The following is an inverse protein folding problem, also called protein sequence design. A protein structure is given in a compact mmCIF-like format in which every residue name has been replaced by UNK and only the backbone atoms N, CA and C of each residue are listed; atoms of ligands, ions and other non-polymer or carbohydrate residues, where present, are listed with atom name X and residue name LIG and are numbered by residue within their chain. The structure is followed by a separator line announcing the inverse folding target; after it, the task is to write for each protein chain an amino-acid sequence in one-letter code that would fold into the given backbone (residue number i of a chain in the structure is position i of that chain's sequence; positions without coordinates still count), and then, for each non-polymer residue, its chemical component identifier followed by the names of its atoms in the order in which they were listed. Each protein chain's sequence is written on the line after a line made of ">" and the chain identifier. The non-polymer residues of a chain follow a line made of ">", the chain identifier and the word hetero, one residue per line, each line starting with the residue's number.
data_IF_717164989900
#
_entry.id   IF_717164989900
#
_cell.length_a   1.000
_cell.length_b   1.000
_cell.length_c   1.000
_cell.angle_alpha   90.00
_cell.angle_beta   90.00
_cell.angle_gamma   90.00
#
_symmetry.space_group_name_H-M   'P 1'
#
loop_
_entity.id
_entity.type
_entity.pdbx_description
1 polymer ?
#
# COMPACT_ATOMS: atom_id res chain seq x y z
N UNK A 1 33.36 -28.09 19.03
CA UNK A 1 33.98 -26.70 19.71
C UNK A 1 33.52 -25.68 18.67
N UNK A 2 33.43 -25.47 17.94
CA UNK A 2 32.78 -24.41 16.45
C UNK A 2 31.60 -24.12 16.38
N UNK A 3 30.57 -24.87 16.34
CA UNK A 3 29.27 -24.46 16.92
C UNK A 3 28.77 -23.98 17.64
N UNK A 4 29.27 -24.25 19.04
CA UNK A 4 28.81 -23.53 20.19
C UNK A 4 29.28 -21.98 20.41
N UNK A 5 30.75 -21.77 19.29
CA UNK A 5 31.17 -20.43 19.12
C UNK A 5 30.54 -19.33 18.20
N UNK A 6 29.91 -20.07 17.19
CA UNK A 6 29.19 -19.77 16.44
C UNK A 6 27.24 -19.20 16.70
N UNK A 7 27.79 -19.89 17.27
CA UNK A 7 26.09 -19.63 18.17
C UNK A 7 25.96 -18.65 19.39
N UNK A 8 27.48 -18.91 20.35
CA UNK A 8 27.54 -17.90 20.95
C UNK A 8 27.57 -16.24 20.92
N UNK A 9 28.52 -16.37 19.39
CA UNK A 9 28.45 -15.15 18.98
C UNK A 9 27.34 -14.26 18.31
N UNK A 10 25.90 -15.31 17.53
CA UNK A 10 25.36 -14.72 17.04
C UNK A 10 24.20 -13.73 18.45
N UNK A 11 24.16 -15.07 19.47
CA UNK A 11 23.48 -14.39 20.57
C UNK A 11 24.48 -13.63 20.94
N UNK A 12 25.59 -13.07 21.49
CA UNK A 12 26.20 -12.11 21.90
C UNK A 12 25.95 -10.89 21.13
N UNK A 13 25.72 -11.04 19.90
CA UNK A 13 25.44 -9.78 18.91
C UNK A 13 23.80 -9.27 18.77
N UNK A 14 22.83 -10.49 18.68
CA UNK A 14 21.38 -10.54 19.19
C UNK A 14 21.38 -9.30 20.46
N UNK A 15 22.45 -9.96 21.74
CA UNK A 15 21.95 -9.43 22.90
C UNK A 15 22.31 -7.99 22.56
N UNK A 16 23.63 -8.06 22.21
CA UNK A 16 24.35 -6.50 22.33
C UNK A 16 23.18 -5.50 21.61
N UNK A 17 22.29 -5.98 20.17
CA UNK A 17 21.25 -4.95 19.62
C UNK A 17 20.58 -4.39 20.69
N UNK A 18 19.73 -6.01 21.36
CA UNK A 18 18.96 -5.90 22.42
C UNK A 18 18.78 -5.25 23.53
N UNK A 19 20.41 -5.11 24.18
CA UNK A 19 21.02 -3.87 24.52
C UNK A 19 20.98 -2.47 24.77
N UNK A 20 21.10 -2.24 23.15
CA UNK A 20 21.35 -1.13 22.39
C UNK A 20 19.71 -0.33 22.55
N UNK A 21 18.81 -1.53 21.50
CA UNK A 21 17.49 -1.30 22.06
C UNK A 21 17.28 -0.31 23.51
N UNK A 22 17.44 -1.41 23.99
CA UNK A 22 16.85 -0.92 25.59
C UNK A 22 17.33 -0.14 26.44
N UNK A 23 18.98 0.32 26.05
CA UNK A 23 19.18 1.07 26.55
C UNK A 23 19.18 2.39 25.60
N UNK A 24 18.83 2.47 24.32
CA UNK A 24 17.95 3.48 23.70
C UNK A 24 16.76 4.54 23.94
N UNK A 25 16.43 2.72 24.37
CA UNK A 25 14.38 3.42 25.11
C UNK A 25 14.55 4.38 26.48
N UNK A 26 15.71 3.76 27.00
CA UNK A 26 15.44 4.13 28.49
C UNK A 26 16.58 5.73 28.54
N UNK A 27 17.23 6.15 27.42
CA UNK A 27 18.00 7.35 27.11
C UNK A 27 17.08 8.14 26.94
N UNK A 28 15.94 7.91 25.99
CA UNK A 28 14.60 8.61 25.34
C UNK A 28 13.56 8.78 26.58
N UNK A 29 13.52 8.04 27.26
CA UNK A 29 12.22 7.63 28.37
C UNK A 29 12.92 8.50 29.83
N UNK A 30 14.16 8.94 30.33
CA UNK A 30 14.72 9.79 30.76
C UNK A 30 15.47 10.85 29.78
N UNK A 31 15.47 11.20 28.75
CA UNK A 31 15.50 12.85 28.49
C UNK A 31 14.48 13.32 27.90
N UNK A 32 13.38 12.95 28.23
CA UNK A 32 11.86 13.09 27.26
C UNK A 32 10.84 12.30 28.35
N UNK A 33 10.44 13.14 29.19
CA UNK A 33 9.41 12.48 31.03
C UNK A 33 8.04 13.35 29.78
N UNK A 34 7.84 13.04 28.23
CA UNK A 34 6.27 13.06 27.94
C UNK A 34 5.41 11.39 28.34
N UNK A 35 4.01 12.13 28.90
CA UNK A 35 3.45 10.82 28.95
C UNK A 35 3.27 9.72 28.03
N UNK A 36 3.99 8.38 27.91
CA UNK A 36 4.15 7.23 27.06
C UNK A 36 2.79 6.89 26.82
N UNK A 37 1.90 7.72 25.58
CA UNK A 37 0.76 8.05 25.42
C UNK A 37 -0.33 6.35 24.77
N UNK A 38 0.41 5.20 24.29
CA UNK A 38 0.35 4.02 23.81
C UNK A 38 1.61 2.97 24.18
N UNK A 39 1.24 1.72 23.45
CA UNK A 39 1.95 0.45 23.95
C UNK A 39 2.57 0.82 22.01
N UNK A 40 2.06 1.46 21.23
CA UNK A 40 2.46 1.72 19.89
C UNK A 40 3.66 2.81 19.73
N UNK A 41 4.05 3.47 20.59
CA UNK A 41 4.85 4.32 20.39
C UNK A 41 6.11 4.01 20.96
N UNK A 42 5.84 2.71 22.63
CA UNK A 42 7.11 1.94 22.75
C UNK A 42 7.48 1.02 21.79
N UNK A 43 6.96 0.61 21.41
CA UNK A 43 6.98 -0.57 19.94
C UNK A 43 7.68 0.52 18.99
N UNK A 44 7.28 2.16 18.67
CA UNK A 44 8.32 1.89 17.46
C UNK A 44 9.26 2.49 17.84
N UNK A 45 9.63 2.99 19.27
CA UNK A 45 10.67 3.69 19.67
C UNK A 45 12.37 2.18 19.98
N UNK A 46 11.67 0.81 20.38
CA UNK A 46 12.75 -0.15 20.24
C UNK A 46 12.98 -0.31 18.93
N UNK A 47 11.62 -0.53 17.75
CA UNK A 47 12.03 -0.94 16.49
C UNK A 47 13.04 0.18 15.38
N UNK A 48 13.09 1.63 16.38
CA UNK A 48 13.57 2.95 15.99
C UNK A 48 15.16 2.22 16.49
N UNK A 49 15.46 2.21 17.66
CA UNK A 49 16.85 2.16 18.26
C UNK A 49 17.62 0.82 17.92
N UNK A 50 16.76 -0.43 17.59
CA UNK A 50 17.19 -1.89 16.78
C UNK A 50 17.46 -1.85 15.63
N UNK A 51 17.66 -0.39 14.68
CA UNK A 51 17.07 -0.38 13.24
C UNK A 51 18.55 0.51 13.41
N UNK A 52 18.98 1.12 14.63
CA UNK A 52 20.66 2.52 14.36
C UNK A 52 21.36 1.75 13.13
N UNK A 53 21.96 0.72 13.57
CA UNK A 53 22.71 0.67 12.02
C UNK A 53 22.54 0.71 10.50
N UNK A 54 21.04 -0.08 10.53
CA UNK A 54 21.21 0.04 8.62
C UNK A 54 20.19 1.44 8.79
N UNK A 55 19.56 2.29 9.40
CA UNK A 55 19.69 3.74 9.61
C UNK A 55 21.10 4.52 9.16
N UNK A 56 22.23 4.13 9.94
CA UNK A 56 22.78 5.26 9.78
C UNK A 56 23.61 4.83 8.53
N UNK A 57 23.50 3.49 7.54
CA UNK A 57 24.11 3.25 6.34
C UNK A 57 23.27 3.91 4.96
N UNK A 58 21.90 4.43 5.19
CA UNK A 58 20.81 4.29 4.48
C UNK A 58 21.11 6.34 4.41
N UNK A 59 21.06 6.90 5.45
CA UNK A 59 21.33 7.93 5.83
C UNK A 59 22.44 8.59 5.12
N UNK A 60 23.77 7.58 5.08
CA UNK A 60 24.86 8.03 4.09
C UNK A 60 24.40 8.14 2.85
N UNK A 61 23.60 7.27 1.97
CA UNK A 61 23.36 7.48 1.02
C UNK A 61 22.67 7.98 0.38
N UNK A 62 21.50 8.51 1.33
CA UNK A 62 19.80 9.67 1.56
C UNK A 62 19.82 10.38 2.39
N UNK A 63 20.44 11.74 2.49
CA UNK A 63 20.56 12.69 3.74
C UNK A 63 19.44 13.16 3.14
N UNK A 64 18.35 12.92 3.98
CA UNK A 64 17.27 13.73 4.32
C UNK A 64 17.35 15.67 4.91
N UNK A 65 16.79 16.21 4.13
CA UNK A 65 17.41 17.29 5.13
C UNK A 65 16.30 17.69 6.03
N UNK A 66 15.11 16.80 6.85
CA UNK A 66 14.08 17.01 7.80
C UNK A 66 14.62 15.76 8.69
N UNK A 67 14.59 16.04 10.12
CA UNK A 67 14.46 15.61 11.47
C UNK A 67 13.58 13.97 11.23
N UNK A 68 12.63 14.31 10.49
CA UNK A 68 11.75 13.43 10.87
C UNK A 68 12.16 12.09 9.76
N UNK A 69 12.82 10.62 9.93
CA UNK A 69 13.18 9.63 9.22
C UNK A 69 11.96 9.08 9.69
N UNK A 70 11.69 8.47 7.88
CA UNK A 70 10.16 8.49 7.72
C UNK A 70 10.28 6.64 8.16
N UNK A 71 9.20 6.22 8.61
CA UNK A 71 8.38 4.49 8.76
C UNK A 71 9.43 4.19 8.13
N UNK A 72 9.26 4.18 6.71
CA UNK A 72 9.63 3.60 5.92
C UNK A 72 11.51 3.55 5.70
N UNK A 73 12.17 4.43 6.28
CA UNK A 73 13.36 3.98 6.93
C UNK A 73 13.58 3.03 7.73
N UNK A 74 13.04 3.12 8.75
CA UNK A 74 12.82 2.33 9.65
C UNK A 74 12.77 0.92 9.34
N UNK A 75 11.82 0.56 8.59
CA UNK A 75 11.91 -0.65 7.71
C UNK A 75 12.45 -1.22 7.07
N UNK A 76 13.26 -0.06 6.16
CA UNK A 76 14.51 -0.54 5.07
C UNK A 76 15.68 -0.69 6.00
N UNK A 77 15.32 -0.08 6.86
CA UNK A 77 16.87 -0.02 7.94
C UNK A 77 16.86 -1.74 9.09
N UNK A 78 15.51 -2.05 8.93
CA UNK A 78 15.10 -3.32 10.02
C UNK A 78 15.73 -4.48 8.68
N UNK A 79 15.64 -4.10 7.40
CA UNK A 79 16.18 -5.54 6.93
C UNK A 79 17.35 -5.41 6.07
N UNK A 80 18.43 -3.92 6.43
CA UNK A 80 19.71 -3.37 6.16
C UNK A 80 20.87 -3.79 7.55
N UNK A 81 19.81 -3.86 8.31
CA UNK A 81 20.87 -3.98 9.85
C UNK A 81 21.19 -5.22 9.92
N UNK A 82 20.00 -6.56 9.75
CA UNK A 82 20.56 -8.30 9.63
C UNK A 82 21.88 -8.56 8.71
N UNK A 83 21.45 -7.60 7.34
CA UNK A 83 22.31 -7.67 6.05
C UNK A 83 24.16 -6.96 6.78
N UNK A 84 23.83 -6.19 7.05
CA UNK A 84 25.35 -5.63 7.27
C UNK A 84 25.63 -6.18 8.60
N UNK A 85 24.83 -6.47 10.06
CA UNK A 85 25.62 -7.14 11.05
C UNK A 85 26.49 -8.62 10.45
N UNK A 86 25.83 -9.30 9.38
CA UNK A 86 26.36 -10.41 8.83
C UNK A 86 27.41 -10.23 7.75
N UNK A 87 27.09 -9.24 7.42
CA UNK A 87 28.70 -8.97 6.69
C UNK A 87 29.52 -8.59 7.21
N UNK A 88 29.37 -7.73 8.34
CA UNK A 88 30.17 -7.19 9.41
C UNK A 88 31.03 -8.71 10.23
N UNK A 89 29.93 -9.34 10.68
CA UNK A 89 30.52 -10.72 11.30
C UNK A 89 31.47 -11.23 10.28
N UNK A 90 31.62 -11.98 8.89
CA UNK A 90 32.03 -12.53 8.39
C UNK A 90 33.24 -11.75 8.08
N UNK A 91 33.15 -10.42 8.00
CA UNK A 91 33.95 -9.52 7.90
C UNK A 91 35.77 -10.05 8.53
N UNK A 92 34.66 -9.39 9.99
CA UNK A 92 35.40 -9.65 11.48
C UNK A 92 36.09 -10.82 11.40
N UNK A 93 35.36 -12.37 11.35
CA UNK A 93 35.78 -13.37 11.28
C UNK A 93 36.77 -13.87 9.80
N UNK A 94 36.87 -13.04 9.10
CA UNK A 94 37.59 -13.53 7.89
C UNK A 94 39.04 -12.75 8.71
N UNK A 95 39.04 -11.68 8.95
CA UNK A 95 40.35 -11.31 9.61
C UNK A 95 40.69 -11.60 10.62
N UNK A 96 40.13 -12.36 11.77
CA UNK A 96 40.48 -12.89 12.46
C UNK A 96 41.24 -14.57 11.64
N UNK A 97 40.42 -14.88 10.94
CA UNK A 97 41.00 -16.38 10.34
C UNK A 97 42.36 -15.93 9.98
N UNK A 98 42.62 -14.89 9.24
CA UNK A 98 43.62 -13.78 8.81
C UNK A 98 44.67 -13.46 9.75
N UNK A 99 44.38 -13.03 10.47
CA UNK A 99 45.77 -13.13 11.74
C UNK A 99 45.73 -14.59 12.57
N UNK A 100 44.85 -15.14 12.47
CA UNK A 100 45.33 -16.71 13.42
C UNK A 100 46.00 -17.66 12.01
N UNK A 101 46.02 -17.23 10.70
CA UNK A 101 47.23 -17.62 9.75
C UNK A 101 48.28 -16.81 9.95
N UNK A 102 48.64 -16.00 10.22
CA UNK A 102 50.13 -14.82 10.14
C UNK A 102 50.41 -15.16 11.75
N UNK A 103 49.68 -16.20 12.66
CA UNK A 103 50.64 -16.41 13.64
C UNK A 103 50.83 -17.85 14.17
N UNK A 104 50.54 -18.65 12.59
CA UNK A 104 50.93 -20.05 12.99
C UNK A 104 51.50 -19.90 11.66
N UNK A 105 52.72 -19.70 11.69
CA UNK A 105 53.02 -20.57 10.62
C UNK A 105 53.58 -21.94 10.72
N UNK A 106 53.11 -22.56 9.17
CA UNK A 106 53.20 -24.15 9.34
C UNK A 106 52.02 -25.06 9.32
N UNK A 107 51.04 -24.71 9.09
CA UNK A 107 49.57 -25.05 9.41
C UNK A 107 49.10 -25.01 7.73
N UNK A 108 49.42 -25.71 6.98
CA UNK A 108 48.10 -25.82 5.97
C UNK A 108 47.39 -27.03 6.03
N UNK A 109 46.18 -26.41 6.96
CA UNK A 109 45.07 -26.91 7.11
C UNK A 109 44.11 -26.88 5.71
N UNK A 110 43.72 -27.26 4.66
CA UNK A 110 43.07 -26.42 3.77
C UNK A 110 41.76 -27.02 4.19
N UNK A 111 40.37 -25.83 3.46
CA UNK A 111 39.47 -25.50 3.98
C UNK A 111 38.66 -27.10 4.05
N UNK A 112 38.49 -27.50 4.89
CA UNK A 112 37.60 -29.12 5.08
C UNK A 112 36.22 -28.86 4.66
N UNK A 113 35.78 -30.21 4.11
CA UNK A 113 34.61 -29.45 3.22
C UNK A 113 33.67 -29.17 4.13
N UNK A 114 33.12 -29.32 5.56
CA UNK A 114 32.63 -28.72 6.36
C UNK A 114 32.61 -26.98 6.29
N UNK A 115 33.46 -27.10 5.99
CA UNK A 115 33.98 -25.33 6.55
C UNK A 115 33.27 -24.71 5.06
N UNK A 116 33.64 -25.47 4.18
CA UNK A 116 33.35 -24.96 2.38
C UNK A 116 31.68 -25.05 2.32
N UNK A 117 31.17 -26.35 2.72
CA UNK A 117 29.38 -26.10 2.74
C UNK A 117 28.97 -25.71 4.00
N UNK A 118 29.73 -24.51 4.98
CA UNK A 118 29.22 -24.18 5.84
C UNK A 118 29.35 -22.15 4.88
N UNK A 119 30.31 -22.06 4.54
CA UNK A 119 30.60 -20.92 4.46
C UNK A 119 29.80 -20.45 2.89
N UNK A 120 29.64 -21.26 1.78
CA UNK A 120 28.79 -21.80 0.92
C UNK A 120 27.42 -21.32 0.83
N UNK A 121 26.25 -22.15 2.03
CA UNK A 121 25.24 -22.01 2.76
C UNK A 121 25.08 -20.46 3.09
N UNK A 122 26.55 -20.00 4.02
CA UNK A 122 25.82 -18.75 4.25
C UNK A 122 26.05 -17.37 3.12
N UNK A 123 26.57 -17.77 2.24
CA UNK A 123 27.18 -16.99 1.37
C UNK A 123 25.83 -16.91 0.35
N UNK A 124 24.80 -18.08 0.34
CA UNK A 124 23.62 -18.37 -0.51
C UNK A 124 22.63 -17.79 -0.12
N UNK A 125 22.94 -17.98 1.80
CA UNK A 125 21.31 -17.07 2.29
C UNK A 125 21.38 -15.30 2.10
N UNK A 126 23.20 -15.01 2.01
CA UNK A 126 23.34 -13.35 2.17
C UNK A 126 23.11 -13.18 0.66
N UNK A 127 23.04 -13.54 -0.25
CA UNK A 127 22.65 -13.58 -1.75
C UNK A 127 21.54 -13.29 -1.90
N UNK A 128 20.31 -14.63 -1.53
CA UNK A 128 19.05 -15.16 -1.94
C UNK A 128 18.30 -13.90 -0.89
N UNK A 129 18.69 -13.40 0.72
CA UNK A 129 18.57 -12.26 0.94
C UNK A 129 18.53 -10.92 0.24
N UNK A 130 19.47 -10.65 -0.66
CA UNK A 130 19.76 -9.28 -0.71
C UNK A 130 19.13 -9.09 -2.44
N UNK A 131 18.78 -10.62 -2.92
CA UNK A 131 18.28 -10.68 -4.24
C UNK A 131 16.46 -10.39 -3.91
N UNK A 132 16.03 -10.81 -2.99
CA UNK A 132 14.68 -10.75 -2.63
C UNK A 132 14.67 -9.22 -1.82
N UNK A 133 15.42 -8.66 -1.38
CA UNK A 133 15.02 -7.37 -1.02
C UNK A 133 15.59 -6.36 -1.97
N UNK A 134 16.09 -6.41 -2.97
CA UNK A 134 16.37 -5.52 -4.49
C UNK A 134 14.95 -5.68 -5.48
N UNK A 135 14.87 -6.72 -5.06
CA UNK A 135 13.37 -7.56 -6.29
C UNK A 135 12.48 -6.58 -5.84
N UNK A 136 11.88 -6.52 -4.61
CA UNK A 136 10.71 -6.51 -3.32
C UNK A 136 10.79 -5.06 -3.42
N UNK A 137 12.06 -4.29 -3.52
CA UNK A 137 12.21 -2.63 -3.58
C UNK A 137 12.14 -1.86 -5.35
N UNK A 138 13.09 -2.74 -6.05
CA UNK A 138 13.26 -2.05 -7.18
C UNK A 138 12.69 -2.65 -8.73
N UNK A 139 11.84 -3.94 -8.06
CA UNK A 139 11.37 -4.58 -9.45
C UNK A 139 10.08 -4.37 -9.41
N UNK A 140 9.46 -5.30 -8.16
CA UNK A 140 7.85 -5.49 -7.98
C UNK A 140 7.28 -4.67 -8.01
N UNK A 141 7.16 -3.50 -7.03
CA UNK A 141 6.11 -2.15 -6.97
C UNK A 141 6.67 -1.40 -8.82
N UNK A 142 6.88 -1.81 -9.54
CA UNK A 142 6.67 -1.01 -10.78
C UNK A 142 6.28 -1.91 -12.05
N UNK A 143 5.82 -3.33 -11.27
CA UNK A 143 5.01 -4.20 -11.94
C UNK A 143 3.69 -4.07 -11.95
N UNK A 144 3.39 -2.74 -12.68
CA UNK A 144 1.83 -2.53 -12.67
C UNK A 144 0.95 -3.54 -13.82
N UNK A 145 0.15 -4.43 -13.27
CA UNK A 145 -1.03 -4.56 -13.70
C UNK A 145 -2.29 -4.20 -13.95
N UNK A 146 -2.79 -4.82 -15.11
CA UNK A 146 -4.29 -4.75 -15.20
C UNK A 146 -5.25 -6.11 -15.07
N UNK A 147 -6.19 -5.53 -13.95
CA UNK A 147 -6.96 -6.71 -13.69
C UNK A 147 -8.46 -6.54 -13.73
N UNK A 148 -9.04 -7.66 -14.72
CA UNK A 148 -10.47 -7.42 -15.04
C UNK A 148 -11.34 -8.13 -14.30
N UNK A 149 -12.46 -7.42 -13.74
CA UNK A 149 -13.55 -7.76 -13.47
C UNK A 149 -14.80 -7.94 -14.33
N UNK A 150 -15.67 -9.11 -14.47
CA UNK A 150 -16.85 -8.74 -14.73
C UNK A 150 -17.76 -8.79 -13.58
N UNK A 151 -18.86 -7.72 -13.81
CA UNK A 151 -19.17 -7.95 -12.24
C UNK A 151 -20.88 -7.98 -12.18
N UNK A 152 -21.50 -8.81 -12.31
CA UNK A 152 -23.17 -8.64 -12.04
C UNK A 152 -23.96 -8.11 -10.93
N UNK A 153 -24.70 -6.94 -11.90
CA UNK A 153 -25.46 -5.84 -11.19
C UNK A 153 -26.58 -6.10 -11.27
N UNK A 154 -27.75 -6.57 -9.87
CA UNK A 154 -29.00 -6.43 -9.64
C UNK A 154 -29.70 -5.16 -10.34
N UNK A 155 -30.42 -5.60 -11.15
CA UNK A 155 -31.41 -4.49 -11.88
C UNK A 155 -30.45 -3.36 -12.80
N UNK A 156 -29.42 -3.47 -13.36
CA UNK A 156 -28.88 -2.93 -14.17
C UNK A 156 -29.49 -2.74 -15.44
N UNK A 157 -29.77 -1.45 -15.86
CA UNK A 157 -30.18 -1.22 -17.19
C UNK A 157 -30.00 -1.78 -18.08
N UNK A 158 -30.68 -2.16 -19.35
CA UNK A 158 -29.87 -3.19 -19.92
C UNK A 158 -28.87 -2.42 -20.77
N UNK A 159 -28.80 -1.18 -21.50
CA UNK A 159 -28.08 -0.03 -21.85
C UNK A 159 -26.86 0.23 -21.09
N UNK A 160 -26.57 -0.16 -19.89
CA UNK A 160 -24.78 0.00 -19.18
C UNK A 160 -24.54 -1.58 -18.74
N UNK A 161 -25.49 -2.92 -19.29
CA UNK A 161 -24.50 -4.14 -19.63
C UNK A 161 -23.77 -4.24 -20.80
N UNK A 162 -22.42 -4.21 -20.32
CA UNK A 162 -21.34 -4.00 -20.68
C UNK A 162 -20.16 -2.56 -20.60
N UNK A 163 -21.46 -1.97 -20.05
CA UNK A 163 -20.74 -0.46 -19.51
C UNK A 163 -18.87 -0.93 -18.53
N UNK A 164 -18.39 -0.02 -18.80
CA UNK A 164 -16.36 -0.28 -18.54
C UNK A 164 -15.99 0.73 -17.63
N UNK A 165 -15.47 0.67 -16.10
CA UNK A 165 -15.11 1.52 -15.83
C UNK A 165 -13.58 1.15 -15.23
N UNK A 166 -12.93 2.10 -15.43
CA UNK A 166 -11.16 1.75 -14.89
C UNK A 166 -11.32 2.13 -13.64
N UNK A 167 -11.05 1.58 -12.82
CA UNK A 167 -10.50 2.07 -11.59
C UNK A 167 -9.31 2.04 -11.05
N UNK A 168 -9.13 3.35 -10.61
CA UNK A 168 -7.36 3.72 -9.92
C UNK A 168 -7.69 4.21 -8.53
N UNK A 169 -6.60 3.91 -7.59
CA UNK A 169 -6.67 3.98 -6.26
C UNK A 169 -5.26 4.14 -5.95
N UNK A 170 -4.92 5.10 -4.70
CA UNK A 170 -4.07 4.85 -4.08
C UNK A 170 -2.75 5.43 -4.66
N UNK A 171 -3.08 6.65 -5.79
CA UNK A 171 -1.54 6.87 -6.63
C UNK A 171 -0.06 7.34 -5.53
N UNK A 172 -0.49 8.07 -4.61
CA UNK A 172 0.56 8.64 -3.50
C UNK A 172 1.77 9.69 -4.15
N UNK A 173 1.51 10.47 -5.27
CA UNK A 173 2.72 11.15 -5.42
C UNK A 173 3.32 11.52 -4.39
N UNK A 174 4.65 11.60 -4.45
CA UNK A 174 5.10 11.96 -3.09
C UNK A 174 6.76 11.21 -3.40
N UNK A 175 7.17 11.10 -2.35
CA UNK A 175 8.80 10.84 -2.40
C UNK A 175 9.37 9.80 -2.70
N UNK A 176 8.34 8.50 -3.19
CA UNK A 176 8.18 7.19 -3.32
C UNK A 176 7.75 7.27 -5.10
N UNK A 177 6.60 7.90 -5.24
CA UNK A 177 6.21 7.43 -6.39
C UNK A 177 6.03 8.78 -7.12
N UNK A 178 7.18 8.90 -8.27
CA UNK A 178 7.31 9.80 -9.19
C UNK A 178 6.11 10.42 -10.38
N UNK A 179 5.71 11.36 -10.60
CA UNK A 179 4.56 11.96 -11.94
C UNK A 179 4.26 11.28 -12.61
N UNK A 180 6.12 10.89 -13.69
CA UNK A 180 6.07 9.56 -14.78
C UNK A 180 5.90 8.43 -14.59
N UNK A 181 5.79 8.01 -13.50
CA UNK A 181 5.14 6.58 -13.45
C UNK A 181 3.74 7.02 -13.32
N UNK A 182 2.92 7.58 -12.31
CA UNK A 182 1.50 7.86 -12.56
C UNK A 182 1.08 8.23 -13.86
N UNK A 183 1.80 9.10 -15.01
CA UNK A 183 1.99 8.80 -16.29
C UNK A 183 1.68 7.79 -17.10
N UNK A 184 2.75 6.72 -16.97
CA UNK A 184 2.73 5.38 -17.27
C UNK A 184 1.38 4.71 -16.34
N UNK A 185 0.87 5.03 -15.63
CA UNK A 185 -0.18 4.31 -15.41
C UNK A 185 -1.59 4.59 -16.01
N UNK A 186 -1.75 6.19 -16.05
CA UNK A 186 -2.66 6.73 -16.34
C UNK A 186 -2.83 6.39 -18.00
N UNK A 187 -2.01 6.39 -19.03
CA UNK A 187 -1.31 5.54 -20.03
C UNK A 187 -1.99 4.21 -20.58
N UNK A 188 -1.74 3.18 -19.43
CA UNK A 188 -2.11 2.25 -19.81
C UNK A 188 -3.56 2.30 -19.21
N UNK A 189 -4.14 3.13 -18.34
CA UNK A 189 -5.75 3.33 -18.45
C UNK A 189 -6.36 3.54 -19.19
N UNK A 190 -5.91 4.60 -20.20
CA UNK A 190 -6.32 4.83 -20.99
C UNK A 190 -6.38 4.36 -22.59
N UNK A 191 -5.60 3.21 -22.65
CA UNK A 191 -5.67 2.05 -23.48
C UNK A 191 -6.93 0.81 -23.21
N UNK A 192 -7.26 1.17 -22.23
CA UNK A 192 -8.32 0.02 -21.82
C UNK A 192 -9.47 0.52 -22.44
N UNK A 193 -9.76 2.05 -22.86
CA UNK A 193 -10.56 2.17 -23.36
C UNK A 193 -11.91 2.39 -22.73
N UNK A 194 -12.12 2.55 -21.86
CA UNK A 194 -13.27 2.36 -20.74
C UNK A 194 -14.15 3.98 -20.59
N UNK A 195 -14.89 3.75 -20.33
CA UNK A 195 -16.28 4.20 -20.24
C UNK A 195 -16.15 5.57 -19.39
N UNK A 196 -15.86 5.17 -18.29
CA UNK A 196 -15.64 6.19 -17.22
C UNK A 196 -14.26 5.95 -16.06
N UNK A 197 -13.75 6.61 -15.84
CA UNK A 197 -12.36 6.60 -14.48
C UNK A 197 -13.05 6.93 -12.66
N UNK A 198 -12.96 5.93 -12.37
CA UNK A 198 -13.07 5.89 -11.05
C UNK A 198 -12.31 6.07 -9.87
N UNK A 199 -11.96 7.26 -9.22
CA UNK A 199 -11.09 7.23 -8.34
C UNK A 199 -10.95 7.43 -6.80
N UNK A 200 -10.67 5.99 -6.19
CA UNK A 200 -10.99 6.26 -4.75
C UNK A 200 -9.50 6.68 -3.92
N UNK A 201 -9.35 7.78 -4.22
CA UNK A 201 -8.68 8.35 -2.99
C UNK A 201 -7.12 7.60 -2.83
N UNK A 202 -6.34 8.91 -2.01
CA UNK A 202 -5.03 8.83 -1.55
C UNK A 202 -4.09 8.92 -3.21
N UNK A 203 -4.31 10.34 -3.21
CA UNK A 203 -3.18 10.82 -4.64
C UNK A 203 -2.43 11.49 -4.22
N UNK A 204 -1.73 11.94 -2.73
CA UNK A 204 -0.97 12.37 -2.27
C UNK A 204 -0.07 11.78 -1.34
N UNK A 205 0.97 11.98 -1.14
CA UNK A 205 1.83 11.00 0.09
C UNK A 205 2.72 12.04 0.65
N UNK A 206 3.04 12.29 1.85
CA UNK A 206 3.90 12.93 2.92
C UNK A 206 4.60 14.16 2.45
N UNK A 207 3.63 14.70 1.55
CA UNK A 207 4.26 16.16 1.40
C UNK A 207 2.72 17.14 0.73
N UNK A 208 2.63 18.15 1.43
CA UNK A 208 1.49 19.15 0.67
C UNK A 208 2.11 19.51 -0.76
N UNK A 209 3.51 19.54 -0.83
CA UNK A 209 4.01 20.06 -2.37
C UNK A 209 3.83 18.90 -3.64
N UNK A 210 3.13 17.64 -2.96
CA UNK A 210 2.76 16.76 -4.08
C UNK A 210 1.27 16.92 -4.24
N UNK A 211 0.21 17.45 -4.07
CA UNK A 211 -1.12 17.64 -3.57
C UNK A 211 -1.35 18.00 -5.34
N UNK A 212 -1.03 19.36 -5.85
CA UNK A 212 -1.04 19.54 -7.06
C UNK A 212 -0.67 19.05 -8.02
N UNK A 213 0.70 18.87 -8.53
CA UNK A 213 0.95 17.96 -9.39
C UNK A 213 -0.01 16.70 -9.49
N UNK A 214 0.04 16.03 -8.07
CA UNK A 214 -0.36 14.69 -8.49
C UNK A 214 -1.70 14.40 -8.42
N UNK A 215 -2.55 15.73 -8.71
CA UNK A 215 -4.11 15.67 -8.86
C UNK A 215 -3.98 16.28 -9.96
N UNK A 216 -3.20 16.81 -10.74
CA UNK A 216 -3.21 17.86 -12.00
C UNK A 216 -3.05 16.81 -12.85
N UNK A 217 -1.79 15.46 -12.79
CA UNK A 217 -1.56 14.76 -13.95
C UNK A 217 -2.62 13.94 -14.08
N UNK A 218 -3.96 13.26 -13.22
CA UNK A 218 -4.92 12.90 -13.44
C UNK A 218 -5.99 13.22 -14.36
N UNK A 219 -5.91 14.57 -14.98
CA UNK A 219 -6.40 15.43 -16.44
C UNK A 219 -5.82 14.39 -17.55
N UNK A 220 -4.88 13.76 -17.57
CA UNK A 220 -4.42 12.95 -18.29
C UNK A 220 -5.39 11.79 -18.50
N UNK A 221 -6.06 11.65 -17.95
CA UNK A 221 -7.42 10.07 -17.59
C UNK A 221 -8.85 10.65 -19.00
N UNK A 222 -8.66 9.83 -20.02
CA UNK A 222 -9.03 9.71 -21.39
C UNK A 222 -10.15 8.64 -21.19
N UNK A 223 -11.32 9.46 -20.83
CA UNK A 223 -12.82 8.13 -20.57
C UNK A 223 -13.94 8.81 -21.29
N UNK A 224 -14.59 8.13 -21.85
CA UNK A 224 -15.68 8.71 -22.69
C UNK A 224 -16.50 9.78 -22.17
N UNK A 225 -16.66 9.31 -20.48
CA UNK A 225 -17.80 10.33 -19.59
C UNK A 225 -17.03 11.19 -18.52
N UNK A 226 -15.15 10.90 -18.66
CA UNK A 226 -14.62 11.28 -17.64
C UNK A 226 -14.40 10.56 -16.64
N UNK A 227 -14.23 11.46 -15.53
CA UNK A 227 -13.73 10.85 -14.07
C UNK A 227 -14.30 11.22 -12.72
N UNK A 228 -14.70 10.09 -11.76
CA UNK A 228 -15.26 10.80 -10.69
C UNK A 228 -14.32 10.02 -9.69
N UNK A 229 -14.34 11.05 -8.54
CA UNK A 229 -13.19 10.76 -7.43
C UNK A 229 -13.95 10.52 -6.11
N UNK A 230 -13.31 10.10 -5.70
CA UNK A 230 -13.34 10.45 -3.61
C UNK A 230 -12.15 10.96 -3.11
N UNK A 231 -12.04 11.42 -2.00
CA UNK A 231 -10.86 11.29 -1.44
C UNK A 231 -10.37 10.44 -0.29
N UNK A 232 -9.26 10.13 0.08
CA UNK A 232 -9.06 9.70 1.33
C UNK A 232 -7.85 9.78 2.28
N UNK A 233 -7.87 9.17 3.43
CA UNK A 233 -7.13 9.66 4.31
C UNK A 233 -5.82 10.03 4.15
N UNK A 234 -4.81 10.01 3.33
CA UNK A 234 -3.56 10.73 3.28
C UNK A 234 -3.81 12.43 2.46
N UNK A 235 -5.14 12.26 1.58
CA UNK A 235 -5.59 13.63 1.31
C UNK A 235 -5.72 14.92 2.24
N UNK A 236 -6.52 13.94 3.34
CA UNK A 236 -6.75 14.72 4.33
C UNK A 236 -5.30 15.09 5.28
N UNK A 237 -4.74 14.08 5.45
CA UNK A 237 -3.23 14.34 6.22
C UNK A 237 -2.55 15.55 5.51
N UNK A 238 -2.45 15.62 4.11
CA UNK A 238 -1.34 16.71 3.60
C UNK A 238 -2.16 17.82 3.81
N UNK A 239 -3.39 18.01 3.39
CA UNK A 239 -4.36 19.31 3.37
C UNK A 239 -5.72 19.25 2.43
N UNK A 240 -6.25 18.39 2.91
CA UNK A 240 -7.54 18.38 2.07
C UNK A 240 -8.34 19.40 1.41
N UNK A 241 -8.08 21.28 1.77
CA UNK A 241 -8.70 22.11 1.50
C UNK A 241 -7.92 22.10 -0.18
N UNK A 242 -6.27 21.92 0.22
CA UNK A 242 -5.65 21.96 -1.08
C UNK A 242 -5.58 21.30 -2.02
N UNK A 243 -6.11 19.79 -2.02
CA UNK A 243 -6.58 18.64 -2.44
C UNK A 243 -7.86 18.85 -3.30
N UNK A 244 -8.80 19.64 -2.57
CA UNK A 244 -10.33 20.19 -3.06
C UNK A 244 -10.10 21.56 -4.00
N UNK A 245 -9.37 21.65 -3.57
CA UNK A 245 -9.02 23.26 -4.46
C UNK A 245 -8.20 22.76 -6.17
N UNK A 246 -7.21 21.81 -5.80
CA UNK A 246 -6.21 20.75 -6.83
C UNK A 246 -7.37 20.23 -8.10
N UNK A 247 -8.93 19.83 -7.50
CA UNK A 247 -9.67 18.82 -8.04
C UNK A 247 -10.67 20.02 -8.87
N UNK A 248 -11.00 20.94 -8.12
CA UNK A 248 -11.88 22.01 -8.76
C UNK A 248 -11.06 22.80 -9.97
N UNK A 249 -9.58 22.84 -9.98
CA UNK A 249 -9.53 22.94 -11.49
C UNK A 249 -8.99 22.18 -12.39
N UNK A 250 -9.94 21.09 -11.87
CA UNK A 250 -9.75 19.67 -13.23
C UNK A 250 -11.14 19.46 -13.14
N UNK A 251 -11.62 18.74 -14.69
CA UNK A 251 -12.70 17.85 -14.77
C UNK A 251 -13.47 16.95 -14.22
N UNK A 252 -12.62 16.65 -13.11
CA UNK A 252 -12.30 15.56 -11.86
C UNK A 252 -13.97 15.83 -11.32
N UNK A 253 -14.99 15.11 -11.45
CA UNK A 253 -16.10 15.26 -10.59
C UNK A 253 -15.34 14.47 -8.99
N UNK A 254 -15.32 15.46 -8.02
CA UNK A 254 -15.18 15.05 -6.67
C UNK A 254 -16.61 14.52 -5.90
N UNK A 255 -16.61 13.51 -5.72
CA UNK A 255 -18.31 13.47 -4.62
C UNK A 255 -18.22 12.73 -3.25
N UNK A 256 -17.52 13.61 -2.28
CA UNK A 256 -17.41 12.93 -1.00
C UNK A 256 -18.70 12.96 -0.70
N UNK A 257 -19.62 12.28 0.23
CA UNK A 257 -21.35 12.33 0.45
C UNK A 257 -22.17 12.92 -0.58
N UNK A 258 -21.52 12.59 -1.83
CA UNK A 258 -22.35 12.81 -2.59
C UNK A 258 -23.25 11.93 -3.87
N UNK A 259 -23.50 12.36 -4.71
CA UNK A 259 -23.83 11.14 -6.16
C UNK A 259 -23.96 11.78 -7.23
N UNK A 260 -23.90 10.88 -8.12
CA UNK A 260 -24.09 11.37 -9.50
C UNK A 260 -25.69 10.41 -10.35
N UNK A 261 -25.75 10.65 -10.98
CA UNK A 261 -26.66 9.31 -12.05
C UNK A 261 -26.21 9.03 -13.20
N UNK A 262 -25.81 8.10 -13.50
CA UNK A 262 -25.01 7.34 -14.69
C UNK A 262 -25.85 6.68 -15.55
N UNK A 263 -25.86 7.07 -16.92
CA UNK A 263 -26.56 6.49 -17.90
C UNK A 263 -25.69 6.20 -18.84
N UNK A 264 -25.98 5.62 -20.11
CA UNK A 264 -25.00 5.31 -21.18
C UNK A 264 -24.51 6.43 -21.60
N UNK A 265 -25.00 7.29 -21.84
CA UNK A 265 -24.39 8.19 -21.92
C UNK A 265 -23.71 9.40 -21.89
N UNK A 266 -24.35 9.94 -20.22
CA UNK A 266 -23.77 10.98 -19.40
C UNK A 266 -24.00 10.57 -18.13
N UNK A 267 -23.15 11.41 -16.98
CA UNK A 267 -23.50 11.30 -15.69
C UNK A 267 -24.20 13.05 -15.54
N UNK A 268 -25.01 12.74 -14.35
CA UNK A 268 -26.14 14.40 -14.13
C UNK A 268 -26.44 13.85 -13.08
N UNK A 269 -26.58 15.22 -11.93
CA UNK A 269 -27.25 15.51 -11.10
C UNK A 269 -28.52 14.97 -10.71
N UNK A 270 -29.31 14.52 -11.36
CA UNK A 270 -30.50 14.41 -11.21
C UNK A 270 -30.96 12.61 -11.99
N UNK A 271 -31.86 12.19 -11.33
CA UNK A 271 -32.35 10.65 -12.08
C UNK A 271 -32.62 10.80 -13.11
N UNK A 272 -32.37 10.04 -13.99
CA UNK A 272 -32.53 9.44 -15.25
C UNK A 272 -33.76 8.59 -15.74
N UNK A 273 -34.20 7.89 -16.34
CA UNK A 273 -34.24 6.42 -17.15
C UNK A 273 -33.13 5.94 -17.35
N UNK A 274 -33.17 4.61 -17.03
CA UNK A 274 -32.30 3.50 -17.13
C UNK A 274 -30.93 4.13 -16.44
N UNK A 275 -30.99 4.51 -15.55
CA UNK A 275 -29.82 5.29 -14.71
C UNK A 275 -29.57 4.10 -13.70
N UNK A 276 -28.10 4.25 -13.24
CA UNK A 276 -27.11 3.97 -12.25
C UNK A 276 -26.93 4.60 -11.13
N UNK A 277 -27.13 4.51 -10.07
CA UNK A 277 -26.35 6.02 -8.82
C UNK A 277 -25.29 5.21 -8.64
N UNK A 278 -24.20 5.98 -8.98
CA UNK A 278 -23.09 6.28 -8.64
C UNK A 278 -23.00 7.51 -7.52
N UNK A 279 -22.78 6.90 -6.23
CA UNK A 279 -22.48 7.55 -5.16
C UNK A 279 -21.02 7.57 -4.39
N UNK A 280 -20.72 8.61 -3.54
CA UNK A 280 -19.67 8.50 -3.29
C UNK A 280 -19.49 8.92 -1.62
N UNK A 281 -18.60 8.47 -0.60
CA UNK A 281 -18.78 8.44 0.99
C UNK A 281 -17.52 9.50 1.18
N UNK A 282 -17.62 9.64 2.25
CA UNK A 282 -16.11 10.77 2.83
C UNK A 282 -15.01 9.32 3.39
N UNK A 283 -13.96 9.98 4.08
CA UNK A 283 -12.89 8.84 4.06
C UNK A 283 -13.30 8.46 5.84
N UNK A 284 -13.28 7.59 5.98
CA UNK A 284 -14.15 6.41 7.43
C UNK A 284 -12.74 7.19 8.52
N UNK A 285 -11.73 7.99 8.04
CA UNK A 285 -10.72 7.77 9.43
C UNK A 285 -10.94 9.32 9.64
N UNK A 286 -11.31 10.14 8.58
CA UNK A 286 -10.79 11.56 8.38
C UNK A 286 -12.25 12.50 8.62
N UNK A 287 -13.28 11.73 7.63
CA UNK A 287 -14.54 12.55 7.17
C UNK A 287 -15.72 11.59 8.14
N UNK A 288 -17.08 12.17 7.92
CA UNK A 288 -18.64 11.88 7.89
C UNK A 288 -18.52 10.35 6.46
N UNK A 289 -18.55 9.42 7.01
CA UNK A 289 -19.69 8.29 6.21
C UNK A 289 -20.86 8.21 5.91
N UNK A 290 -21.47 9.05 4.46
CA UNK A 290 -22.53 9.36 4.71
C UNK A 290 -23.03 8.37 3.50
N UNK A 291 -23.38 7.10 3.51
CA UNK A 291 -24.48 6.23 2.43
C UNK A 291 -25.29 6.89 2.06
N UNK A 292 -26.88 7.37 3.37
CA UNK A 292 -27.59 8.12 2.95
C UNK A 292 -27.54 9.56 1.73
N UNK A 293 -26.27 10.10 1.74
CA UNK A 293 -26.13 10.96 0.92
C UNK A 293 -25.89 11.00 -0.16
N UNK A 294 -25.00 9.54 -0.31
CA UNK A 294 -24.59 9.23 -1.41
C UNK A 294 -25.21 8.33 -2.14
N UNK A 295 -27.03 7.59 -1.43
CA UNK A 295 -27.50 7.11 -2.27
C UNK A 295 -29.30 8.04 -2.64
N UNK A 296 -28.67 9.68 -2.24
CA UNK A 296 -30.24 10.49 -2.09
C UNK A 296 -30.70 10.76 -3.17
N UNK A 297 -32.10 10.59 -3.20
CA UNK A 297 -33.07 10.39 -4.52
C UNK A 297 -32.91 9.72 -5.88
N UNK A 298 -31.99 7.99 -5.41
CA UNK A 298 -32.20 7.02 -6.22
C UNK A 298 -33.01 5.88 -5.63
N UNK A 299 -34.13 5.72 -6.27
CA UNK A 299 -35.40 4.77 -6.41
C UNK A 299 -34.74 3.33 -5.70
N UNK A 300 -35.69 3.04 -5.10
CA UNK A 300 -35.02 1.55 -4.64
C UNK A 300 -35.03 0.68 -5.55
N UNK A 301 -35.18 0.69 -6.65
CA UNK A 301 -35.16 -0.05 -7.74
C UNK A 301 -33.88 -0.01 -8.67
N UNK A 302 -33.42 1.06 -8.40
CA UNK A 302 -32.20 1.94 -9.02
C UNK A 302 -30.84 1.21 -8.45
N UNK A 303 -30.08 0.20 -9.01
CA UNK A 303 -28.74 -0.14 -8.67
C UNK A 303 -28.01 0.70 -8.12
N UNK A 304 -26.83 0.53 -7.30
CA UNK A 304 -26.15 1.47 -6.81
C UNK A 304 -24.90 1.10 -6.47
N UNK A 305 -23.75 1.45 -7.25
CA UNK A 305 -22.17 1.44 -7.25
C UNK A 305 -21.94 2.67 -5.82
N UNK A 306 -21.07 2.72 -5.16
CA UNK A 306 -20.59 3.45 -4.07
C UNK A 306 -18.73 3.14 -4.49
N UNK A 307 -18.28 4.87 -4.04
CA UNK A 307 -17.18 4.40 -4.42
C UNK A 307 -17.00 5.03 -2.95
N UNK A 308 -15.60 4.65 -2.09
CA UNK A 308 -15.06 4.94 -0.43
C UNK A 308 -13.75 5.02 -0.80
N UNK A 309 -12.83 5.35 -0.56
CA UNK A 309 -11.34 5.16 -0.38
C UNK A 309 -11.07 3.97 1.04
N UNK A 310 -11.51 4.01 2.32
CA UNK A 310 -11.32 2.60 2.94
C UNK A 310 -12.61 1.14 2.75
N UNK A 311 -12.46 0.14 2.54
CA UNK A 311 -13.02 -0.79 2.63
C UNK A 311 -13.82 -1.23 3.78
N UNK A 312 -12.87 -0.69 4.93
CA UNK A 312 -14.05 -0.89 6.50
C UNK A 312 -15.42 -0.61 6.42
N UNK A 313 -15.66 0.67 5.41
CA UNK A 313 -17.12 1.43 5.50
C UNK A 313 -18.40 0.08 5.08
N UNK A 314 -17.87 -0.87 4.48
CA UNK A 314 -18.94 -1.75 4.37
C UNK A 314 -19.23 -2.56 5.49
N UNK A 315 -18.79 -2.12 6.42
CA UNK A 315 -19.33 -2.89 7.87
C UNK A 315 -19.77 -1.63 7.86
N UNK A 316 -20.07 -0.53 8.23
CA UNK A 316 -21.03 0.35 8.44
C UNK A 316 -22.33 0.60 7.65
N UNK A 317 -22.50 -0.10 6.36
CA UNK A 317 -23.28 -0.04 5.45
C UNK A 317 -24.95 -0.43 6.26
N UNK A 318 -25.83 0.31 6.54
CA UNK A 318 -27.01 0.26 7.21
C UNK A 318 -28.00 -1.40 5.69
N UNK A 319 -28.38 -2.47 6.27
CA UNK A 319 -29.42 -3.31 5.88
C UNK A 319 -30.40 -2.60 5.06
N UNK A 320 -30.71 -1.27 5.80
CA UNK A 320 -31.77 -0.52 4.69
C UNK A 320 -31.44 0.41 3.69
N UNK A 321 -30.05 0.42 3.30
CA UNK A 321 -29.33 1.45 2.13
C UNK A 321 -28.89 0.32 1.32
N UNK A 322 -29.85 0.33 0.05
CA UNK A 322 -29.18 -0.86 -1.05
C UNK A 322 -27.57 -0.38 -1.96
N UNK A 323 -27.03 -0.84 -1.49
CA UNK A 323 -25.85 -1.25 -2.49
C UNK A 323 -25.04 -2.19 -3.50
N UNK A 324 -25.20 -2.21 -4.18
CA UNK A 324 -24.75 -3.76 -5.30
C UNK A 324 -23.41 -3.62 -5.37
N UNK A 325 -22.51 -2.61 -5.41
CA UNK A 325 -21.36 -2.83 -5.17
C UNK A 325 -20.51 -1.48 -4.72
N UNK A 326 -19.22 -2.40 -3.68
CA UNK A 326 -18.30 -0.44 -3.16
C UNK A 326 -17.33 -1.19 -3.95
N UNK A 327 -16.71 -0.25 -4.31
CA UNK A 327 -15.18 0.45 -4.97
C UNK A 327 -14.33 0.91 -4.02
N UNK A 328 -12.91 0.32 -3.60
CA UNK A 328 -12.46 0.71 -2.79
C UNK A 328 -11.13 0.74 -2.82
N UNK A 329 -9.89 1.31 -2.41
CA UNK A 329 -8.56 1.17 -1.95
C UNK A 329 -8.18 1.27 -1.21
N UNK A 330 -6.84 1.98 -0.49
CA UNK A 330 -6.36 1.97 1.13
C UNK A 330 -5.65 1.07 1.62
N UNK A 331 -6.13 -0.28 1.40
CA UNK A 331 -4.99 -1.45 1.70
C UNK A 331 -3.87 -1.35 0.98
N UNK A 332 -3.78 -1.52 -0.06
CA UNK A 332 -2.52 -1.70 -1.07
C UNK A 332 -2.35 -3.50 -0.83
N UNK A 333 -3.65 -3.92 -0.72
CA UNK A 333 -3.68 -5.92 -0.48
C UNK A 333 -2.33 -5.93 0.72
N UNK A 334 -1.70 -4.68 1.68
CA UNK A 334 -0.79 -4.69 2.61
C UNK A 334 0.24 -4.94 2.24
N UNK A 335 0.88 -4.59 0.99
CA UNK A 335 1.87 -4.57 0.20
C UNK A 335 2.99 -5.60 0.03
N UNK A 336 2.74 -6.76 1.24
CA UNK A 336 3.82 -7.46 1.61
C UNK A 336 2.81 -8.59 1.46
N UNK A 337 2.97 -9.93 0.67
CA UNK A 337 1.86 -11.43 0.95
C UNK A 337 3.03 -12.78 0.91
N UNK A 338 3.24 -13.79 2.14
CA UNK A 338 4.04 -14.18 2.33
C UNK A 338 3.18 -16.01 1.71
N UNK A 339 3.55 -16.87 0.79
CA UNK A 339 3.03 -18.16 0.52
C UNK A 339 2.68 -18.77 1.92
N UNK A 340 1.60 -19.20 2.13
CA UNK A 340 0.78 -19.60 3.41
C UNK A 340 0.63 -19.14 4.46
N UNK A 341 1.26 -18.18 4.53
CA UNK A 341 1.03 -17.13 6.17
C UNK A 341 0.03 -15.83 5.34
N UNK A 342 -0.44 -15.75 3.97
CA UNK A 342 -1.43 -14.35 3.57
C UNK A 342 -0.35 -12.94 4.11
N UNK A 343 -1.30 -11.98 3.75
CA UNK A 343 -0.71 -10.72 3.99
C UNK A 343 -0.72 -10.15 5.65
N UNK A 344 0.55 -10.22 6.60
CA UNK A 344 0.77 -10.26 8.00
C UNK A 344 0.17 -8.73 8.39
N UNK A 345 -0.09 -7.57 7.03
CA UNK A 345 0.02 -6.08 8.01
C UNK A 345 -1.48 -5.89 6.80
N UNK A 346 -2.37 -5.31 6.90
CA UNK A 346 -3.02 -4.85 6.06
C UNK A 346 -4.03 -4.08 6.87
N UNK A 347 -3.96 -2.45 6.60
CA UNK A 347 -4.72 -1.06 7.32
C UNK A 347 -6.09 -1.44 7.25
N UNK A 348 -6.91 -2.37 7.39
CA UNK A 348 -7.90 -2.98 8.07
C UNK A 348 -8.49 -3.33 9.03
N UNK A 349 -9.17 -3.39 9.99
CA UNK A 349 -9.76 -3.99 11.05
C UNK A 349 -10.56 -5.28 11.07
N UNK A 350 -10.57 -5.60 9.86
CA UNK A 350 -10.77 -6.73 9.46
C UNK A 350 -9.73 -7.95 8.67
N UNK A 351 -8.40 -7.12 8.56
CA UNK A 351 -7.30 -7.57 8.62
C UNK A 351 -7.36 -8.07 6.77
N UNK A 352 -7.40 -9.78 6.68
CA UNK A 352 -7.14 -10.15 5.27
C UNK A 352 -8.05 -10.43 4.71
N UNK A 353 -9.28 -9.70 4.90
CA UNK A 353 -10.88 -9.68 4.41
C UNK A 353 -10.48 -9.29 3.44
N UNK A 354 -9.97 -7.67 3.54
CA UNK A 354 -10.38 -6.46 2.40
C UNK A 354 -8.72 -6.42 2.08
N UNK A 355 -8.20 -7.77 1.78
CA UNK A 355 -6.50 -7.12 0.97
C UNK A 355 -6.29 -6.87 -0.07
N UNK A 356 -7.64 -7.21 -0.49
CA UNK A 356 -7.55 -6.81 -2.17
C UNK A 356 -8.49 -7.99 -3.12
N UNK A 357 -8.92 -7.23 -4.26
CA UNK A 357 -10.14 -8.39 -5.12
C UNK A 357 -11.01 -8.03 -4.73
N UNK A 358 -12.15 -8.65 -5.51
CA UNK A 358 -13.52 -9.74 -5.04
C UNK A 358 -13.90 -10.20 -3.54
N UNK A 359 -14.27 -9.25 -2.34
CA UNK A 359 -14.49 -9.67 -1.30
C UNK A 359 -15.64 -9.60 -0.97
N UNK A 360 -16.49 -9.90 0.29
CA UNK A 360 -17.79 -10.20 0.73
C UNK A 360 -17.87 -9.41 1.92
N UNK A 361 -18.61 -8.21 1.96
CA UNK A 361 -19.06 -7.34 2.69
C UNK A 361 -20.75 -8.41 3.70
N UNK A 362 -20.66 -7.45 4.62
CA UNK A 362 -22.15 -7.73 5.07
C UNK A 362 -23.13 -7.53 4.38
N UNK A 363 -23.24 -6.59 3.73
CA UNK A 363 -24.46 -6.40 2.75
C UNK A 363 -24.30 -6.07 1.53
N UNK A 364 -23.39 -5.75 0.67
CA UNK A 364 -22.18 -5.73 -0.66
C UNK A 364 -21.48 -6.55 -0.59
N UNK A 365 -21.15 -6.90 -2.01
CA UNK A 365 -19.97 -7.00 -2.44
C UNK A 365 -19.26 -5.72 -2.58
N UNK A 366 -17.83 -5.94 -2.03
CA UNK A 366 -16.42 -4.81 -1.88
C UNK A 366 -15.30 -4.94 -2.87
N UNK A 367 -14.95 -4.31 -4.06
CA UNK A 367 -14.03 -4.33 -4.73
C UNK A 367 -12.74 -3.31 -4.43
N UNK A 368 -11.90 -4.45 -3.98
CA UNK A 368 -10.83 -3.45 -3.21
C UNK A 368 -9.53 -3.43 -4.13
N UNK A 369 -9.03 -2.12 -4.66
CA UNK A 369 -7.68 -2.27 -5.28
C UNK A 369 -6.77 -2.05 -4.59
N UNK A 370 -5.51 -2.80 -5.21
CA UNK A 370 -4.33 -2.68 -4.27
C UNK A 370 -3.48 -1.85 -4.75
N UNK A 371 -4.06 -0.63 -5.24
CA UNK A 371 -3.72 0.70 -5.73
C UNK A 371 -2.41 0.72 -6.55
N UNK A 372 -2.30 2.26 -7.13
CA UNK A 372 -1.35 2.07 -8.26
C UNK A 372 0.45 2.50 -7.40
N UNK A 373 0.06 3.05 -6.49
CA UNK A 373 1.28 3.73 -5.49
C UNK A 373 1.61 2.60 -4.85
N UNK A 374 2.71 3.35 -3.68
CA UNK A 374 2.86 2.28 -2.56
C UNK A 374 2.82 3.63 -1.32
N UNK A 375 2.07 3.36 -0.01
CA UNK A 375 2.51 4.08 1.35
C UNK A 375 2.96 3.38 2.22
N UNK A 376 3.60 4.00 3.16
CA UNK A 376 4.97 3.81 4.25
C UNK A 376 5.69 2.77 4.32
N UNK A 377 5.61 2.64 3.38
CA UNK A 377 7.00 1.37 2.99
C UNK A 377 7.31 1.31 1.15
N UNK A 378 8.50 1.79 0.47
CA UNK A 378 8.55 1.58 -0.93
C UNK A 378 8.82 -0.03 -0.94
N UNK A 379 7.95 -1.23 -0.89
CA UNK A 379 8.13 -2.34 -1.07
C UNK A 379 7.11 -2.56 -1.69
N UNK A 380 7.35 -3.86 -1.80
CA UNK A 380 5.95 -5.06 -2.83
C UNK A 380 6.56 -6.44 -3.07
N UNK A 381 5.80 -6.72 -2.49
CA UNK A 381 6.19 -8.61 -2.63
C UNK A 381 4.78 -9.24 -2.62
N UNK A 382 4.81 -10.17 -4.25
CA UNK A 382 3.62 -10.92 -4.01
C UNK A 382 2.37 -9.71 -4.22
N UNK A 383 2.55 -8.70 -4.14
CA UNK A 383 1.24 -8.07 -4.33
C UNK A 383 1.26 -6.97 -5.41
N UNK A 384 1.85 -7.28 -6.61
CA UNK A 384 1.64 -5.93 -7.29
C UNK A 384 1.12 -4.92 -7.76
N UNK A 385 1.05 -3.28 -7.67
CA UNK A 385 0.41 -2.83 -8.08
C UNK A 385 -0.36 -3.04 -9.16
N UNK A 386 -2.07 -2.09 -9.27
CA UNK A 386 -3.04 -2.89 -10.14
C UNK A 386 -4.21 -1.54 -10.56
N UNK A 387 -4.35 -2.03 -11.80
CA UNK A 387 -5.12 -0.52 -12.63
C UNK A 387 -6.34 -2.05 -12.49
N UNK A 388 -7.88 -1.64 -11.90
CA UNK A 388 -8.74 -2.29 -12.27
C UNK A 388 -9.77 -1.84 -13.27
N UNK A 389 -10.28 -2.85 -14.20
CA UNK A 389 -10.63 -2.74 -15.40
C UNK A 389 -12.46 -3.83 -15.07
N UNK A 390 -13.62 -3.06 -14.80
CA UNK A 390 -14.44 -3.33 -14.39
C UNK A 390 -15.79 -3.62 -15.27
N UNK A 391 -15.67 -4.64 -15.93
CA UNK A 391 -17.65 -4.48 -17.13
C UNK A 391 -18.86 -4.86 -15.88
N UNK A 392 -19.62 -3.78 -16.17
CA UNK A 392 -20.41 -4.35 -15.30
C UNK A 392 -21.45 -5.01 -15.98
N UNK A 393 -21.84 -6.27 -15.57
CA UNK A 393 -22.91 -7.14 -16.15
C UNK A 393 -24.48 -6.93 -15.89
N UNK A 394 -25.36 -6.96 -16.81
CA UNK A 394 -26.76 -7.45 -16.35
C UNK A 394 -27.09 -8.75 -15.92
N UNK A 395 -27.53 -8.78 -14.24
CA UNK A 395 -27.56 -10.27 -13.53
C UNK A 395 -28.87 -10.52 -14.32
N UNK A 396 -28.10 -12.15 -15.02
CA UNK A 396 -29.34 -12.95 -15.63
C UNK A 396 -30.60 -13.22 -14.41
N UNK A 397 -31.98 -13.31 -14.33
CA UNK A 397 -32.72 -13.54 -13.35
C UNK A 397 -32.60 -14.71 -13.78
N UNK A 398 -32.44 -16.14 -12.88
CA UNK A 398 -32.61 -17.08 -13.05
C UNK A 398 -34.03 -17.50 -13.61
N UNK A 399 -34.21 -17.48 -14.33
CA UNK A 399 -35.72 -18.06 -15.03
C UNK A 399 -36.01 -19.69 -14.59
N UNK A 400 -36.83 -19.49 -13.08
CA UNK A 400 -37.05 -20.48 -12.24
C UNK A 400 -38.28 -21.18 -13.75
#
# INVERSE_FOLDING_TARGET
>A
MRRKRIVVSIAILLAMSLVMGVVGVLTEYLLWPGPLANTGQILYRAVFWLTLPGRLVIHTFYPTENEEFPVAGLVLSAFATPVCLVALFIFVHSIFARIRRLRTPGSEKGVTRRDFFGQSAAGLIIVSGAALGGYTTFVEPWRLRVVRYDIPIEGLPPELDGFRLVHLSDTHHGPYITLPYIESAIARANALRADLAVLTGDYVHRTPRSIVPGIHVLRQLETRLGAVAVTGNHDFWEGIDACRAAFAETSIRLIDNARLFLTRDRLADEPGANALCLGGVGDMWEDDVRFDKATAGAPESMPRIVLSHNPDTAETLSPRIRVDLLLSGHTHGGQVSFPHFGTPMVPSRYGGKYAGGLCRGPHCPVLVSRGVGMAILPVRFRVRPEIGLITLRRRKSDVT
#
